data_IF_429264224720
#
_entry.id   IF_429264224720
#
_cell.length_a   1.000
_cell.length_b   1.000
_cell.length_c   1.000
_cell.angle_alpha   90.00
_cell.angle_beta   90.00
_cell.angle_gamma   90.00
#
_symmetry.space_group_name_H-M   'P 1'
#
loop_
_entity.id
_entity.type
_entity.pdbx_description
1 polymer ?
#
# COMPACT_ATOMS: atom_id res chain seq x y z
N UNK A 1 22.94 13.15 72.97
CA UNK A 1 21.74 13.43 72.97
C UNK A 1 22.20 14.25 71.23
N UNK A 2 23.01 14.03 71.11
CA UNK A 2 23.34 14.45 69.46
C UNK A 2 23.45 13.58 68.09
N UNK A 3 23.66 12.34 68.68
CA UNK A 3 24.08 11.01 67.93
C UNK A 3 23.00 10.75 66.57
N UNK A 4 21.21 10.66 67.29
CA UNK A 4 20.38 10.47 66.75
C UNK A 4 20.21 11.24 65.68
N UNK A 5 20.46 12.73 65.08
CA UNK A 5 19.99 13.45 64.59
C UNK A 5 20.36 13.61 63.09
N UNK A 6 21.84 13.49 63.13
CA UNK A 6 22.69 13.35 62.02
C UNK A 6 22.69 12.06 60.96
N UNK A 7 22.08 10.77 61.78
CA UNK A 7 21.88 9.84 61.13
C UNK A 7 19.79 10.02 59.88
N UNK A 8 18.96 10.56 60.54
CA UNK A 8 17.93 10.99 60.16
C UNK A 8 17.96 11.89 58.34
N UNK A 9 18.87 12.77 58.71
CA UNK A 9 19.31 13.45 57.74
C UNK A 9 19.64 13.14 56.84
N UNK A 10 20.95 12.40 56.93
CA UNK A 10 21.44 11.48 55.65
C UNK A 10 20.49 10.47 55.15
N UNK A 11 19.62 9.54 55.72
CA UNK A 11 18.99 8.63 55.11
C UNK A 11 17.58 9.35 54.45
N UNK A 12 17.32 10.76 54.81
CA UNK A 12 16.06 12.10 53.76
C UNK A 12 16.48 12.11 52.67
N UNK A 13 18.09 11.74 52.67
CA UNK A 13 18.95 12.90 51.47
C UNK A 13 18.99 11.60 50.39
N UNK A 14 19.54 10.51 50.82
CA UNK A 14 19.40 9.36 49.92
C UNK A 14 18.44 8.87 49.47
N UNK A 15 16.86 8.87 49.68
CA UNK A 15 15.96 8.99 49.63
C UNK A 15 15.52 9.62 48.89
N UNK A 16 15.43 10.41 48.66
CA UNK A 16 15.27 11.67 48.13
C UNK A 16 15.80 11.55 46.56
N UNK A 17 17.04 11.57 46.54
CA UNK A 17 18.20 11.28 45.64
C UNK A 17 17.79 10.05 44.33
N UNK A 18 17.28 8.95 44.90
CA UNK A 18 16.76 7.81 44.36
C UNK A 18 15.43 7.61 43.81
N UNK A 19 14.98 8.48 44.36
CA UNK A 19 12.84 8.96 44.00
C UNK A 19 13.52 9.47 42.71
N UNK A 20 14.16 10.90 42.29
CA UNK A 20 14.16 11.22 41.59
C UNK A 20 15.06 11.08 40.62
N UNK A 21 15.82 10.35 40.52
CA UNK A 21 16.55 9.30 39.54
C UNK A 21 15.86 8.53 38.92
N UNK A 22 15.01 7.64 39.56
CA UNK A 22 13.98 6.88 39.28
C UNK A 22 12.71 7.84 38.24
N UNK A 23 12.27 8.73 38.48
CA UNK A 23 10.98 9.27 38.09
C UNK A 23 12.36 9.59 36.31
N UNK A 24 13.32 9.96 36.61
CA UNK A 24 14.01 10.58 35.59
C UNK A 24 14.30 9.46 34.23
N UNK A 25 14.24 8.16 34.89
CA UNK A 25 14.63 6.67 34.20
C UNK A 25 13.40 6.21 33.53
N UNK A 26 12.21 6.47 34.14
CA UNK A 26 10.88 6.38 33.81
C UNK A 26 10.56 7.30 32.89
N UNK A 27 10.97 8.61 32.75
CA UNK A 27 10.40 9.18 31.18
C UNK A 27 11.19 9.48 29.96
N UNK A 28 12.93 8.80 29.91
CA UNK A 28 13.31 8.32 29.23
C UNK A 28 12.53 7.03 27.83
N UNK A 29 12.28 6.55 28.63
CA UNK A 29 11.01 5.42 27.66
C UNK A 29 9.75 5.32 26.96
N UNK A 30 10.04 6.59 26.98
CA UNK A 30 8.90 7.08 25.71
C UNK A 30 9.46 7.70 24.43
N UNK A 31 9.59 5.92 23.35
CA UNK A 31 10.08 6.26 22.09
C UNK A 31 9.27 6.73 21.30
N UNK A 32 8.74 7.85 20.55
CA UNK A 32 8.36 8.09 20.13
C UNK A 32 7.59 6.96 19.00
N UNK A 33 6.73 6.71 18.80
CA UNK A 33 6.25 5.64 17.82
C UNK A 33 6.73 6.26 16.47
N UNK A 34 7.39 5.66 15.49
CA UNK A 34 7.73 6.37 14.20
C UNK A 34 6.27 6.58 13.46
N UNK A 35 5.99 7.37 13.78
CA UNK A 35 4.81 8.41 12.98
C UNK A 35 4.86 7.99 11.26
N UNK A 36 3.62 7.20 11.37
CA UNK A 36 3.67 7.30 9.72
C UNK A 36 3.62 8.25 8.91
N UNK A 37 4.17 8.33 7.89
CA UNK A 37 3.96 9.36 6.76
C UNK A 37 2.58 9.45 6.29
N UNK A 38 2.85 10.65 7.41
CA UNK A 38 0.96 11.33 7.20
C UNK A 38 0.25 11.89 5.87
N UNK A 39 -0.15 11.39 5.51
CA UNK A 39 -0.32 11.59 3.95
C UNK A 39 -2.22 11.53 4.29
N UNK A 40 -3.09 12.89 4.12
CA UNK A 40 -4.35 13.02 4.65
C UNK A 40 -4.96 12.52 3.64
N UNK A 41 -4.81 12.92 2.63
CA UNK A 41 -5.25 12.05 0.87
C UNK A 41 -5.46 10.50 0.62
N UNK A 42 -4.16 10.29 0.96
CA UNK A 42 -4.41 8.95 1.14
C UNK A 42 -4.91 8.01 2.22
N UNK A 43 -4.68 8.91 3.53
CA UNK A 43 -5.90 8.00 4.76
C UNK A 43 -7.47 8.20 4.58
N UNK A 44 -7.64 9.74 3.29
CA UNK A 44 -8.94 9.45 3.26
C UNK A 44 -9.11 8.64 2.24
N UNK A 45 -8.16 8.20 1.27
CA UNK A 45 -8.69 7.21 0.07
C UNK A 45 -8.53 6.31 0.35
N UNK A 46 -8.49 6.03 1.32
CA UNK A 46 -7.79 3.76 2.43
C UNK A 46 -6.75 3.45 1.71
N UNK A 47 -5.85 4.29 1.74
CA UNK A 47 -4.46 3.58 1.00
C UNK A 47 -3.80 3.57 2.69
N UNK A 48 -3.25 1.88 2.75
CA UNK A 48 -2.72 1.33 3.90
C UNK A 48 -0.71 1.97 3.32
N UNK A 49 -0.44 2.90 3.62
CA UNK A 49 1.07 3.47 3.74
C UNK A 49 2.24 2.34 4.14
N UNK A 50 3.19 1.38 3.65
CA UNK A 50 3.85 0.62 4.12
C UNK A 50 5.13 1.74 4.84
N UNK A 51 5.11 1.31 5.86
CA UNK A 51 6.19 2.19 6.84
C UNK A 51 7.46 1.69 6.46
N UNK A 52 7.94 0.53 5.70
CA UNK A 52 9.17 -0.25 5.11
C UNK A 52 9.26 -0.12 3.56
N UNK A 53 9.37 0.41 2.94
CA UNK A 53 9.27 -0.03 1.12
C UNK A 53 10.20 -1.29 1.11
N UNK A 54 9.53 -2.21 -0.08
CA UNK A 54 10.22 -3.28 0.02
C UNK A 54 10.48 -3.76 -1.75
N UNK A 55 10.78 -4.16 -2.38
CA UNK A 55 10.99 -4.12 -4.04
C UNK A 55 9.51 -5.13 -3.89
N UNK A 56 8.98 -4.59 -5.08
CA UNK A 56 7.66 -4.88 -5.67
C UNK A 56 7.95 -6.78 -6.20
N UNK A 57 7.55 -7.21 -5.91
CA UNK A 57 7.48 -8.55 -6.49
C UNK A 57 7.24 -8.67 -8.25
N UNK A 58 8.59 -9.37 -8.83
CA UNK A 58 8.46 -9.61 -10.06
C UNK A 58 7.58 -10.39 -11.06
N UNK A 59 7.23 -10.19 -12.02
CA UNK A 59 6.31 -10.95 -12.84
C UNK A 59 6.30 -10.67 -14.28
N UNK A 60 6.68 -11.69 -14.70
CA UNK A 60 5.92 -11.19 -16.47
C UNK A 60 4.82 -12.61 -16.46
N UNK A 61 3.74 -11.72 -16.97
CA UNK A 61 2.37 -12.19 -17.10
C UNK A 61 2.09 -12.08 -18.38
N UNK A 62 0.91 -13.09 -19.27
CA UNK A 62 0.46 -12.46 -20.49
C UNK A 62 -0.66 -11.90 -20.47
N UNK A 63 -0.54 -10.47 -21.19
CA UNK A 63 -1.66 -9.70 -21.50
C UNK A 63 -2.94 -10.69 -22.26
N UNK A 64 -4.41 -10.15 -22.11
CA UNK A 64 -5.26 -10.90 -22.34
C UNK A 64 -5.13 -10.84 -24.46
N UNK A 65 -4.06 -10.40 -24.89
CA UNK A 65 -3.84 -10.23 -26.08
C UNK A 65 -3.06 -11.38 -26.74
N UNK A 66 -2.51 -11.90 -25.68
CA UNK A 66 -0.95 -12.95 -25.69
C UNK A 66 -0.14 -12.40 -25.27
N UNK A 67 0.32 -10.85 -25.56
CA UNK A 67 1.58 -10.51 -25.16
C UNK A 67 1.83 -10.63 -23.74
N UNK A 68 3.47 -10.80 -23.60
CA UNK A 68 4.36 -11.03 -22.40
C UNK A 68 4.21 -9.65 -21.69
N UNK A 69 4.42 -8.69 -20.71
CA UNK A 69 4.01 -7.54 -19.77
C UNK A 69 5.55 -8.08 -18.56
N UNK A 70 6.15 -7.74 -18.72
CA UNK A 70 7.14 -7.75 -17.34
C UNK A 70 7.37 -6.31 -16.93
N UNK A 71 6.72 -6.32 -15.25
CA UNK A 71 6.72 -5.77 -14.09
C UNK A 71 8.20 -4.31 -14.47
N UNK A 72 9.39 -5.03 -14.87
CA UNK A 72 10.50 -4.45 -14.69
C UNK A 72 11.04 -3.52 -16.12
N UNK A 73 9.64 -4.00 -17.15
CA UNK A 73 9.78 -2.86 -18.39
C UNK A 73 9.48 -1.14 -17.63
N UNK A 74 8.78 -1.26 -16.75
CA UNK A 74 8.19 -0.09 -16.39
C UNK A 74 8.70 0.82 -15.24
N UNK A 75 10.19 0.37 -14.94
CA UNK A 75 10.98 1.09 -13.66
C UNK A 75 11.01 2.65 -14.50
N UNK A 76 11.07 3.43 -13.29
CA UNK A 76 10.75 5.04 -13.89
C UNK A 76 9.49 5.56 -13.83
N UNK A 77 8.46 5.16 -14.26
CA UNK A 77 7.40 5.41 -13.74
C UNK A 77 6.44 4.39 -12.78
N UNK A 78 5.91 5.36 -11.58
CA UNK A 78 5.00 4.48 -10.76
C UNK A 78 3.96 3.84 -11.65
N UNK A 79 3.69 2.90 -10.74
CA UNK A 79 2.19 1.42 -11.35
C UNK A 79 1.32 1.17 -10.36
N UNK A 80 0.21 1.21 -10.75
CA UNK A 80 -0.81 0.60 -9.84
C UNK A 80 -1.03 -0.89 -10.63
N UNK A 81 -1.26 -1.72 -9.42
CA UNK A 81 -1.10 -3.01 -9.78
C UNK A 81 -2.37 -3.69 -9.30
N UNK A 82 -3.36 -3.58 -9.72
CA UNK A 82 -4.86 -4.60 -8.98
C UNK A 82 -5.07 -5.42 -9.39
N UNK A 83 -5.32 -6.20 -8.24
CA UNK A 83 -6.07 -7.76 -8.41
C UNK A 83 -7.17 -8.01 -8.77
N UNK A 84 -8.22 -8.36 -9.44
CA UNK A 84 -9.49 -9.11 -9.35
C UNK A 84 -9.42 -10.29 -9.98
N UNK A 85 -11.19 -10.26 -9.91
CA UNK A 85 -11.62 -11.74 -10.72
C UNK A 85 -12.85 -11.96 -11.00
N UNK A 86 -13.24 -12.72 -11.69
CA UNK A 86 -14.58 -12.76 -12.79
C UNK A 86 -15.59 -13.00 -11.64
N UNK A 87 -15.45 -13.60 -10.75
CA UNK A 87 -16.85 -13.36 -9.81
C UNK A 87 -16.73 -12.79 -8.37
N UNK A 88 -15.86 -11.90 -8.46
CA UNK A 88 -15.89 -10.84 -7.96
C UNK A 88 -16.91 -9.95 -8.39
N UNK A 89 -17.91 -9.14 -7.45
CA UNK A 89 -18.89 -7.99 -8.13
C UNK A 89 -18.24 -6.65 -8.07
N UNK A 90 -17.71 -6.51 -6.80
CA UNK A 90 -17.02 -5.36 -6.57
C UNK A 90 -15.68 -5.02 -7.44
N UNK A 91 -15.11 -5.75 -7.77
CA UNK A 91 -14.00 -5.78 -8.90
C UNK A 91 -14.78 -5.51 -10.47
N UNK A 92 -16.21 -5.48 -10.49
CA UNK A 92 -16.41 -5.77 -11.62
C UNK A 92 -16.85 -4.03 -11.91
N UNK A 93 -17.41 -3.35 -10.78
CA UNK A 93 -18.06 -2.20 -10.44
C UNK A 93 -16.77 -1.06 -10.58
N UNK A 94 -15.91 -1.72 -10.21
CA UNK A 94 -14.61 -0.77 -9.66
C UNK A 94 -13.77 -0.37 -10.99
N UNK A 95 -13.61 -1.43 -12.04
CA UNK A 95 -12.86 -1.81 -13.09
C UNK A 95 -13.21 -0.56 -14.19
N UNK A 96 -14.35 -0.12 -14.39
CA UNK A 96 -15.05 0.89 -15.41
C UNK A 96 -14.51 2.34 -14.53
N UNK A 97 -14.72 2.43 -13.53
CA UNK A 97 -13.88 3.99 -12.90
C UNK A 97 -12.51 3.78 -12.68
N UNK A 98 -11.43 2.69 -12.34
CA UNK A 98 -10.36 2.64 -12.71
C UNK A 98 -10.07 3.00 -14.28
N UNK A 99 -10.91 2.56 -15.24
CA UNK A 99 -10.26 2.80 -16.78
C UNK A 99 -10.51 4.25 -16.51
N UNK A 100 -12.05 4.88 -16.48
CA UNK A 100 -11.68 6.42 -16.35
C UNK A 100 -11.23 7.39 -15.50
N UNK A 101 -10.39 6.59 -14.37
CA UNK A 101 -9.43 7.45 -13.84
C UNK A 101 -8.08 7.57 -14.20
N UNK A 102 -7.74 6.25 -15.37
CA UNK A 102 -6.86 6.35 -16.34
C UNK A 102 -6.50 7.36 -17.26
N UNK A 103 -7.83 7.71 -17.39
CA UNK A 103 -7.23 8.51 -19.03
C UNK A 103 -6.96 9.95 -18.06
N UNK A 104 -6.24 10.71 -19.66
CA UNK A 104 -4.55 11.55 -19.23
C UNK A 104 -3.92 11.50 -18.27
N UNK A 105 -4.04 9.72 -17.83
CA UNK A 105 -2.65 9.79 -16.58
C UNK A 105 -1.59 9.04 -17.08
N UNK A 106 -1.88 7.75 -18.07
CA UNK A 106 -0.94 6.98 -18.63
C UNK A 106 -0.36 7.10 -19.22
N UNK A 107 0.83 8.51 -19.04
CA UNK A 107 1.94 9.43 -19.14
C UNK A 107 2.46 9.04 -18.06
N UNK A 108 1.81 9.35 -17.18
CA UNK A 108 2.82 10.13 -15.40
C UNK A 108 2.34 8.78 -14.75
N UNK A 109 1.50 7.48 -15.03
CA UNK A 109 1.28 6.27 -14.38
C UNK A 109 1.35 5.28 -14.97
N UNK A 110 2.12 4.05 -14.86
CA UNK A 110 1.40 2.51 -15.23
C UNK A 110 0.16 1.78 -14.88
N UNK A 111 -0.77 0.98 -15.36
CA UNK A 111 -2.12 0.88 -14.64
C UNK A 111 -1.93 -1.48 -15.22
N UNK A 112 -2.13 -1.83 -14.45
CA UNK A 112 -2.11 -3.51 -14.78
C UNK A 112 -3.40 -4.30 -14.32
N UNK A 113 -4.18 -4.56 -14.78
CA UNK A 113 -5.07 -5.57 -14.04
C UNK A 113 -5.02 -6.76 -14.76
N UNK A 114 -4.96 -7.45 -12.80
CA UNK A 114 -4.26 -8.79 -13.34
C UNK A 114 -5.61 -9.57 -12.38
N UNK A 115 -5.99 -10.81 -13.10
CA UNK A 115 -7.09 -11.59 -13.20
C UNK A 115 -6.78 -12.53 -12.45
N UNK A 116 -7.04 -12.88 -11.11
CA UNK A 116 -6.48 -14.11 -10.66
C UNK A 116 -6.94 -15.74 -11.37
N UNK A 117 -8.16 -15.51 -11.81
CA UNK A 117 -8.88 -16.97 -12.30
C UNK A 117 -8.36 -16.34 -14.01
N UNK A 118 -7.54 -16.15 -14.21
CA UNK A 118 -6.75 -15.94 -16.06
C UNK A 118 -6.79 -16.97 -16.54
N UNK A 119 -7.35 -18.13 -16.26
CA UNK A 119 -7.75 -19.88 -17.04
C UNK A 119 -8.60 -19.67 -17.79
N UNK A 120 -9.92 -18.69 -16.97
CA UNK A 120 -11.14 -18.15 -17.52
C UNK A 120 -11.64 -16.74 -18.35
N UNK A 121 -10.25 -17.13 -19.46
CA UNK A 121 -9.44 -16.47 -20.51
C UNK A 121 -11.29 -15.81 -21.39
N UNK A 122 -11.74 -16.56 -21.39
CA UNK A 122 -13.12 -15.98 -22.09
C UNK A 122 -14.21 -15.03 -21.30
N UNK A 123 -14.06 -15.24 -19.87
CA UNK A 123 -14.96 -14.55 -19.02
C UNK A 123 -14.49 -13.00 -18.64
N UNK A 124 -12.69 -13.40 -18.52
CA UNK A 124 -12.45 -11.95 -18.57
C UNK A 124 -12.72 -11.21 -19.65
N UNK A 125 -12.01 -12.15 -21.31
CA UNK A 125 -12.66 -11.29 -22.33
C UNK A 125 -13.72 -10.17 -22.10
N UNK A 126 -14.79 -11.50 -21.95
CA UNK A 126 -16.65 -10.74 -22.03
C UNK A 126 -16.70 -9.64 -21.23
N UNK A 127 -16.06 -9.64 -19.39
CA UNK A 127 -16.01 -8.14 -18.95
C UNK A 127 -15.25 -7.07 -19.47
N UNK A 128 -14.09 -7.33 -20.19
CA UNK A 128 -12.98 -6.28 -20.56
C UNK A 128 -13.92 -5.76 -21.47
N UNK A 129 -15.10 -6.62 -22.62
CA UNK A 129 -15.36 -6.18 -23.85
C UNK A 129 -16.81 -4.87 -22.95
N UNK A 130 -17.16 -5.52 -22.33
CA UNK A 130 -18.64 -4.85 -21.53
C UNK A 130 -18.47 -3.50 -20.88
N UNK A 131 -17.13 -3.56 -19.90
CA UNK A 131 -16.67 -2.35 -19.58
C UNK A 131 -15.82 -1.21 -20.69
N UNK A 132 -15.50 -1.60 -21.60
CA UNK A 132 -14.45 -1.36 -22.85
C UNK A 132 -13.73 -0.90 -22.15
N UNK A 133 -12.66 -1.54 -20.95
CA UNK A 133 -11.40 -1.69 -20.45
C UNK A 133 -10.50 -1.78 -21.56
N UNK A 134 -9.70 -0.68 -21.92
CA UNK A 134 -8.41 -0.49 -22.73
C UNK A 134 -6.85 -0.80 -21.39
N UNK A 135 -7.00 -0.61 -20.40
CA UNK A 135 -5.93 -0.81 -19.56
C UNK A 135 -5.66 -2.25 -19.73
N UNK A 136 -4.01 -2.57 -19.61
CA UNK A 136 -3.28 -3.71 -19.88
C UNK A 136 -4.38 -5.02 -18.88
N UNK A 137 -4.75 -5.71 -19.33
CA UNK A 137 -5.35 -7.19 -18.86
C UNK A 137 -4.61 -8.36 -18.88
N UNK A 138 -4.03 -8.63 -17.48
CA UNK A 138 -3.11 -9.78 -17.85
C UNK A 138 -3.74 -10.79 -16.52
N UNK A 139 -3.53 -11.83 -17.29
CA UNK A 139 -3.85 -12.80 -17.00
C UNK A 139 -2.48 -13.78 -16.32
N UNK A 140 -3.42 -14.11 -14.82
CA UNK A 140 -2.45 -15.27 -14.02
C UNK A 140 -2.69 -16.33 -13.62
N UNK A 141 -1.82 -17.14 -13.89
CA UNK A 141 -2.15 -19.07 -14.57
C UNK A 141 -1.16 -19.55 -13.02
N UNK A 142 -0.57 -18.81 -11.86
CA UNK A 142 0.05 -19.28 -10.61
C UNK A 142 -0.18 -18.70 -9.55
N UNK A 143 -0.47 -19.52 -8.68
CA UNK A 143 -1.01 -18.66 -7.30
C UNK A 143 0.56 -17.95 -7.17
N UNK A 144 1.73 -18.57 -7.27
CA UNK A 144 2.77 -18.09 -6.79
C UNK A 144 2.98 -16.01 -6.93
N UNK A 145 2.79 -15.86 -7.87
CA UNK A 145 2.41 -14.18 -8.08
C UNK A 145 1.59 -13.49 -7.07
N UNK A 146 0.49 -14.42 -6.84
CA UNK A 146 -0.41 -13.54 -5.41
C UNK A 146 0.01 -14.02 -4.25
N UNK A 147 0.75 -14.54 -3.71
CA UNK A 147 1.20 -15.08 -2.86
C UNK A 147 2.28 -14.27 -2.41
N UNK A 148 3.25 -13.82 -3.10
CA UNK A 148 4.44 -13.05 -3.38
C UNK A 148 3.89 -11.55 -2.90
N UNK A 149 2.58 -11.04 -3.62
CA UNK A 149 1.82 -9.77 -2.98
C UNK A 149 1.14 -9.82 -1.85
N UNK A 150 0.94 -11.07 -1.30
CA UNK A 150 -0.01 -11.74 -0.09
C UNK A 150 -0.93 -11.39 -0.87
N UNK A 151 -1.57 -11.77 -1.74
CA UNK A 151 -3.28 -11.27 -1.80
C UNK A 151 -3.91 -12.52 -1.75
N UNK A 152 -4.59 -13.12 -0.80
CA UNK A 152 -4.89 -14.19 -0.17
C UNK A 152 -6.60 -14.68 -0.58
N UNK A 153 -6.65 -14.87 -1.99
CA UNK A 153 -8.41 -14.45 -2.16
C UNK A 153 -9.49 -13.27 -2.34
N UNK A 154 -8.50 -12.05 -1.20
CA UNK A 154 -9.20 -11.13 -1.13
C UNK A 154 -8.78 -9.75 -2.34
N UNK A 155 -10.08 -9.80 -2.94
CA UNK A 155 -10.13 -8.67 -4.37
C UNK A 155 -11.23 -8.03 -4.59
N UNK A 156 -11.35 -6.55 -4.28
CA UNK A 156 -9.64 -6.22 -5.06
C UNK A 156 -8.55 -5.79 -4.55
N UNK A 157 -7.66 -5.76 -4.59
CA UNK A 157 -6.43 -5.11 -3.96
C UNK A 157 -5.67 -4.11 -4.87
N UNK A 158 -5.54 -3.17 -4.65
CA UNK A 158 -4.56 -2.85 -5.42
C UNK A 158 -3.05 -2.24 -4.72
N UNK A 159 -2.23 -2.47 -5.39
CA UNK A 159 -0.94 -2.45 -5.23
C UNK A 159 -0.02 -1.00 -5.61
N UNK A 160 0.57 0.11 -5.03
CA UNK A 160 1.29 1.24 -5.18
C UNK A 160 2.78 1.27 -5.13
N UNK A 161 3.13 1.17 -6.59
CA UNK A 161 4.80 0.72 -6.71
C UNK A 161 5.22 2.19 -7.26
N UNK A 162 6.41 2.68 -6.63
CA UNK A 162 7.59 3.72 -7.42
C UNK A 162 8.15 4.22 -8.38
N UNK A 163 8.39 4.90 -9.14
CA UNK A 163 9.76 4.74 -10.32
C UNK A 163 10.90 3.65 -9.55
N UNK A 164 11.05 3.50 -8.30
CA UNK A 164 12.44 2.62 -8.23
C UNK A 164 11.94 1.44 -8.24
N UNK A 165 10.55 1.13 -8.29
CA UNK A 165 9.56 -0.31 -8.26
C UNK A 165 9.53 -0.91 -7.27
N UNK A 166 9.75 0.27 -6.16
CA UNK A 166 9.10 -0.62 -4.18
C UNK A 166 7.88 -0.52 -3.86
N UNK A 167 7.43 -0.91 -3.57
CA UNK A 167 6.02 -1.22 -3.01
C UNK A 167 6.01 -0.15 -1.76
N UNK A 168 5.30 0.83 -2.06
CA UNK A 168 4.75 1.88 -1.12
C UNK A 168 3.59 2.08 -0.57
N UNK A 169 2.48 1.58 -1.19
CA UNK A 169 1.04 0.92 -0.21
C UNK A 169 0.34 0.29 -0.40
N UNK A 170 -0.89 0.05 -0.49
CA UNK A 170 -1.90 -0.66 -0.76
C UNK A 170 -3.30 -0.47 -0.72
N UNK A 171 -4.30 -0.52 -1.27
CA UNK A 171 -6.10 -0.36 -1.29
C UNK A 171 -6.08 -2.06 -1.04
N UNK A 172 -7.34 -1.85 -0.07
CA UNK A 172 -8.00 -3.59 0.13
C UNK A 172 -9.33 -3.40 -0.05
N UNK A 173 -10.08 -4.00 -0.64
CA UNK A 173 -11.49 -3.95 -1.41
C UNK A 173 -11.72 -2.64 -2.14
N UNK A 174 -12.95 -2.32 -2.77
CA UNK A 174 -13.40 -1.21 -3.87
C UNK A 174 -12.88 -0.16 -3.24
N UNK A 175 -12.39 0.79 -4.25
CA UNK A 175 -12.23 2.11 -3.88
C UNK A 175 -12.95 2.85 -5.43
N UNK A 176 -13.07 4.47 -4.98
CA UNK A 176 -13.94 5.12 -5.66
C UNK A 176 -12.79 5.98 -6.51
N UNK A 177 -12.38 5.74 -7.23
CA UNK A 177 -11.56 5.69 -8.16
C UNK A 177 -11.35 7.74 -8.45
N UNK A 178 -13.34 7.79 -8.39
CA UNK A 178 -13.48 9.00 -9.05
C UNK A 178 -13.58 9.93 -8.25
N UNK A 179 -13.20 9.96 -7.01
CA UNK A 179 -12.63 10.98 -5.97
C UNK A 179 -11.76 11.71 -6.07
N UNK A 180 -11.94 12.84 -5.78
CA UNK A 180 -10.53 14.19 -5.81
C UNK A 180 -9.09 13.55 -5.11
N UNK A 181 -9.72 12.68 -3.68
CA UNK A 181 -8.33 12.23 -2.68
C UNK A 181 -8.05 10.90 -3.60
N UNK A 182 -8.17 10.29 -4.43
CA UNK A 182 -7.61 9.48 -5.26
C UNK A 182 -6.34 9.64 -5.61
N UNK A 183 -6.49 11.14 -6.50
CA UNK A 183 -5.47 11.42 -7.24
C UNK A 183 -4.82 12.40 -6.33
N UNK A 184 -5.18 13.36 -5.57
CA UNK A 184 -4.53 14.07 -4.71
C UNK A 184 -3.32 13.08 -4.09
N UNK A 185 -4.01 11.93 -3.35
CA UNK A 185 -2.76 10.49 -2.94
C UNK A 185 -1.97 10.01 -4.10
N UNK A 186 -2.49 9.72 -4.37
CA UNK A 186 -1.04 9.66 -6.02
C UNK A 186 0.06 10.47 -5.87
N UNK A 187 -0.49 11.75 -6.27
CA UNK A 187 0.09 13.23 -6.75
C UNK A 187 1.08 13.11 -5.56
N UNK A 188 0.75 13.16 -4.21
CA UNK A 188 1.60 13.42 -2.97
C UNK A 188 2.68 12.01 -2.78
N UNK A 189 2.17 11.02 -3.18
CA UNK A 189 2.70 9.90 -2.84
C UNK A 189 3.96 9.47 -4.28
N UNK A 190 3.60 9.74 -5.31
CA UNK A 190 4.67 10.21 -5.61
C UNK A 190 5.31 10.90 -6.76
N UNK A 191 4.70 12.43 -6.13
CA UNK A 191 5.41 13.16 -6.64
C UNK A 191 5.16 13.50 -7.91
N UNK A 192 3.57 13.53 -8.35
CA UNK A 192 3.39 13.66 -9.80
C UNK A 192 3.06 15.54 -10.18
N UNK A 193 3.36 15.47 -11.22
CA UNK A 193 2.47 17.19 -12.03
C UNK A 193 0.90 17.19 -11.87
#
# INVERSE_FOLDING_TARGET
MEAGMKKRSVLLSIIGGVTTLLILFLQAGRAASPSQPESPSCNSFGVQIFQQKKEAPAFTLNSLVGKPINLSDYKGKPALVTFWATWCESCREELPILEKFSIGKKDQLAFFLIAIDGERKKTVQKIVDQNKITLPVLLLCKEKCMDQYGVRGWVPQTFLIDREGMLVGKTVGERDWSSPEAWSCLKELFNLR
#
